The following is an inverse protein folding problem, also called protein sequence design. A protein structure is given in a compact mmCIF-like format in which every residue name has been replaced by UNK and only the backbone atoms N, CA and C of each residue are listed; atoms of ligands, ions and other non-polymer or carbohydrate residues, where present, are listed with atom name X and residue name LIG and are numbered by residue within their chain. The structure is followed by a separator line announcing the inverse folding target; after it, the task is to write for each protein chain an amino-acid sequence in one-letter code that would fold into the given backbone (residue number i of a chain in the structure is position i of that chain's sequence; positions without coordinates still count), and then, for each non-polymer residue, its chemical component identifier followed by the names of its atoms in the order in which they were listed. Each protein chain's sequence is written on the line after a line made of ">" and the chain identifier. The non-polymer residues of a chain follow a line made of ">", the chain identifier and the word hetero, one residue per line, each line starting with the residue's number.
data_IF_839735993364
#
_entry.id   IF_839735993364
#
_cell.length_a   1.000
_cell.length_b   1.000
_cell.length_c   1.000
_cell.angle_alpha   90.00
_cell.angle_beta   90.00
_cell.angle_gamma   90.00
#
_symmetry.space_group_name_H-M   'P 1'
#
loop_
_entity.id
_entity.type
_entity.pdbx_description
1 polymer ?
#
# COMPACT_ATOMS: atom_id res chain seq x y z
N UNK A 1 21.81 9.05 19.18
CA UNK A 1 22.52 9.02 17.74
C UNK A 1 22.71 7.70 16.64
N UNK A 2 22.19 7.21 16.32
CA UNK A 2 21.64 6.05 15.04
C UNK A 2 21.84 6.91 13.73
N UNK A 3 23.30 6.88 13.15
CA UNK A 3 23.46 6.99 11.72
C UNK A 3 23.11 5.66 11.18
N UNK A 4 21.96 6.07 10.90
CA UNK A 4 21.65 4.75 9.91
C UNK A 4 22.24 5.30 8.18
N UNK A 5 23.44 4.27 8.17
CA UNK A 5 24.23 4.16 6.98
C UNK A 5 23.34 4.05 5.97
N UNK A 6 22.38 5.25 5.51
CA UNK A 6 21.53 5.07 4.20
C UNK A 6 22.35 5.07 2.54
N UNK A 7 22.84 4.21 2.19
CA UNK A 7 23.66 4.11 1.06
C UNK A 7 22.74 5.04 -0.25
N UNK A 8 22.61 6.44 0.09
CA UNK A 8 21.85 7.27 -1.11
C UNK A 8 23.26 7.16 -1.85
N UNK A 9 23.18 7.25 -2.94
CA UNK A 9 24.14 7.68 -3.88
C UNK A 9 24.62 9.22 -3.66
N UNK A 10 26.26 9.37 -3.53
CA UNK A 10 26.33 11.16 -3.50
C UNK A 10 25.63 11.82 -5.02
N UNK A 11 24.67 11.87 -4.79
CA UNK A 11 23.74 12.64 -5.83
C UNK A 11 23.29 13.93 -5.19
N UNK A 12 24.10 14.93 -5.94
CA UNK A 12 24.05 16.53 -5.17
C UNK A 12 22.68 16.72 -5.39
N UNK A 13 21.89 16.68 -6.02
CA UNK A 13 20.34 16.79 -6.12
C UNK A 13 19.44 16.19 -5.17
N UNK A 14 19.71 14.87 -4.86
CA UNK A 14 19.64 14.09 -3.58
C UNK A 14 19.31 15.20 -2.27
N UNK A 15 20.72 15.24 -1.94
CA UNK A 15 21.36 16.02 -0.51
C UNK A 15 20.43 17.44 -0.96
N UNK A 16 20.50 18.41 -1.89
CA UNK A 16 19.60 19.77 -2.07
C UNK A 16 18.02 19.68 -1.76
N UNK A 17 17.47 18.29 -1.99
CA UNK A 17 15.82 17.95 -1.68
C UNK A 17 15.98 17.54 -0.35
N UNK A 18 17.16 17.17 0.17
CA UNK A 18 16.61 16.83 1.59
C UNK A 18 17.05 18.24 2.90
N UNK A 19 18.12 18.91 2.23
CA UNK A 19 18.32 20.66 2.74
C UNK A 19 16.97 21.23 2.06
N UNK A 20 16.54 21.23 1.40
CA UNK A 20 15.10 22.32 1.31
C UNK A 20 14.06 21.56 1.74
N UNK A 21 13.97 20.31 2.09
CA UNK A 21 13.07 19.76 2.86
C UNK A 21 13.40 19.51 4.35
N UNK A 22 13.97 19.71 5.18
CA UNK A 22 14.57 20.11 6.51
C UNK A 22 14.39 21.36 6.70
N UNK A 23 14.85 22.65 5.72
CA UNK A 23 14.52 24.12 5.67
C UNK A 23 13.16 24.29 5.85
N UNK A 24 12.21 23.62 4.97
CA UNK A 24 10.76 24.36 4.66
C UNK A 24 9.89 23.34 5.77
N UNK A 25 10.47 21.95 6.20
CA UNK A 25 9.99 21.01 6.92
C UNK A 25 8.88 20.22 6.49
N UNK A 26 8.25 20.41 5.15
CA UNK A 26 7.15 20.11 4.28
C UNK A 26 7.47 19.81 2.79
N UNK A 27 7.86 18.39 2.39
CA UNK A 27 8.14 18.38 1.18
C UNK A 27 7.32 17.50 0.15
N UNK A 28 6.45 17.69 -1.18
CA UNK A 28 5.28 17.08 -2.24
C UNK A 28 5.79 16.02 -2.60
N UNK A 29 4.98 15.36 -2.97
CA UNK A 29 5.83 14.10 -3.39
C UNK A 29 5.96 14.09 -4.88
N UNK A 30 5.55 15.23 -5.55
CA UNK A 30 6.18 15.57 -6.69
C UNK A 30 7.31 16.30 -6.90
N UNK A 31 7.82 16.77 -5.93
CA UNK A 31 8.75 17.53 -5.47
C UNK A 31 10.19 16.60 -5.43
N UNK A 32 9.52 15.27 -5.11
CA UNK A 32 10.59 13.91 -4.86
C UNK A 32 10.37 13.01 -6.08
N UNK A 33 9.43 13.15 -6.42
CA UNK A 33 9.56 12.47 -7.90
C UNK A 33 10.17 13.40 -8.96
N UNK A 34 10.37 14.33 -8.82
CA UNK A 34 10.81 14.99 -9.77
C UNK A 34 12.96 14.69 -9.58
N UNK A 35 12.92 15.09 -7.98
CA UNK A 35 14.39 14.75 -7.85
C UNK A 35 14.42 12.96 -8.34
N UNK A 36 13.91 12.23 -8.18
CA UNK A 36 13.81 10.93 -8.39
C UNK A 36 14.18 10.60 -10.12
N UNK A 37 14.20 11.61 -10.46
CA UNK A 37 13.72 10.88 -12.15
C UNK A 37 14.80 10.94 -12.59
N UNK A 38 15.86 12.04 -12.52
CA UNK A 38 17.30 11.99 -12.96
C UNK A 38 18.02 10.72 -11.73
N UNK A 39 17.77 10.49 -11.09
CA UNK A 39 18.37 9.03 -10.22
C UNK A 39 17.96 7.71 -10.95
N UNK A 40 18.65 6.75 -11.03
CA UNK A 40 18.15 5.37 -10.86
C UNK A 40 18.32 4.81 -9.81
N UNK A 41 17.40 5.02 -8.92
CA UNK A 41 16.84 3.94 -7.30
C UNK A 41 15.95 3.28 -7.93
N UNK A 42 16.29 1.85 -6.83
CA UNK A 42 15.59 0.52 -7.04
C UNK A 42 14.48 1.11 -5.73
N UNK A 43 13.70 0.38 -5.78
CA UNK A 43 12.11 0.04 -5.09
C UNK A 43 12.95 0.62 -3.13
N UNK A 44 13.69 -0.40 -2.93
CA UNK A 44 14.39 -0.24 -1.48
C UNK A 44 14.79 0.95 -1.39
N UNK A 45 15.69 1.48 -2.50
CA UNK A 45 16.34 2.88 -1.67
C UNK A 45 15.31 3.79 -2.04
N UNK A 46 14.27 3.96 -2.70
CA UNK A 46 12.96 4.79 -2.95
C UNK A 46 12.55 5.12 -1.62
N UNK A 47 11.78 3.85 -0.58
CA UNK A 47 11.11 3.62 0.46
C UNK A 47 11.86 4.14 1.77
N UNK A 48 13.48 3.59 1.29
CA UNK A 48 14.17 4.22 2.47
C UNK A 48 15.11 5.90 2.74
N UNK A 49 14.76 6.43 1.68
CA UNK A 49 14.94 7.90 1.23
C UNK A 49 13.55 8.39 2.07
N UNK A 50 12.46 7.86 1.69
CA UNK A 50 10.99 8.41 2.48
C UNK A 50 11.04 8.19 3.95
N UNK A 51 11.57 7.48 4.60
CA UNK A 51 11.65 7.06 5.86
C UNK A 51 12.79 8.42 6.22
N UNK A 52 13.55 8.21 5.75
CA UNK A 52 14.40 9.35 5.73
C UNK A 52 14.00 10.74 6.37
N UNK A 53 13.27 11.10 5.28
CA UNK A 53 12.80 12.68 5.35
C UNK A 53 11.68 12.51 6.73
N UNK A 54 10.75 11.55 6.82
CA UNK A 54 10.15 11.60 7.94
C UNK A 54 11.01 11.66 9.37
N UNK A 55 11.77 10.84 9.54
CA UNK A 55 12.44 10.64 10.49
C UNK A 55 13.86 11.65 10.72
N UNK A 56 13.99 12.62 9.97
CA UNK A 56 14.56 14.08 10.04
C UNK A 56 13.11 15.39 10.01
N UNK A 57 12.07 15.07 10.43
CA UNK A 57 10.94 16.01 10.39
C UNK A 57 10.56 16.48 9.52
N UNK A 58 11.00 15.73 8.72
CA UNK A 58 9.76 17.00 6.92
C UNK A 58 8.69 15.97 6.66
N UNK A 59 7.32 16.65 6.99
CA UNK A 59 5.95 16.28 6.57
C UNK A 59 5.89 15.79 5.16
N UNK A 60 5.58 15.15 4.79
CA UNK A 60 5.64 14.43 3.16
C UNK A 60 4.12 15.23 2.54
N UNK A 61 3.52 16.18 2.15
CA UNK A 61 2.28 16.68 1.57
C UNK A 61 2.24 15.86 -0.07
N UNK A 62 0.36 15.81 0.08
CA UNK A 62 -0.28 15.52 -1.24
C UNK A 62 1.05 16.44 -2.57
N UNK A 63 1.29 15.66 -3.64
CA UNK A 63 1.52 16.62 -4.76
C UNK A 63 0.08 16.80 -5.71
N UNK A 64 0.11 17.25 -6.23
CA UNK A 64 -0.89 17.27 -7.46
C UNK A 64 -1.17 16.21 -8.82
N UNK A 65 0.11 15.38 -8.93
CA UNK A 65 0.30 14.38 -9.67
C UNK A 65 0.52 13.35 -8.87
N UNK A 66 1.18 13.38 -7.47
CA UNK A 66 1.80 12.20 -6.51
C UNK A 66 0.73 12.60 -5.57
N UNK A 67 -0.21 11.80 -4.74
CA UNK A 67 -1.03 11.52 -3.67
C UNK A 67 -0.56 10.89 -2.84
N UNK A 68 0.51 10.02 -3.20
CA UNK A 68 0.97 9.04 -2.41
C UNK A 68 2.37 8.29 -3.15
N UNK A 69 3.47 8.06 -2.15
CA UNK A 69 4.43 7.76 -2.14
C UNK A 69 4.63 6.83 -3.74
N UNK A 70 5.49 7.00 -4.93
CA UNK A 70 5.52 5.83 -6.09
C UNK A 70 5.10 4.45 -5.76
N UNK A 71 5.73 3.61 -5.02
CA UNK A 71 5.00 2.55 -3.84
C UNK A 71 3.87 2.56 -3.43
N UNK A 72 2.75 3.47 -3.51
CA UNK A 72 1.26 3.53 -2.91
C UNK A 72 0.62 4.06 -3.98
N UNK A 73 0.85 4.50 -4.95
CA UNK A 73 0.58 4.88 -6.22
C UNK A 73 -0.76 3.50 -6.60
N UNK A 74 -2.27 3.38 -5.81
CA UNK A 74 -3.09 2.72 -6.55
C UNK A 74 -3.36 3.52 -7.84
N UNK A 75 -3.35 2.85 -8.50
CA UNK A 75 -3.48 3.29 -10.10
C UNK A 75 -4.95 3.93 -10.09
N UNK A 76 -5.09 4.87 -10.15
CA UNK A 76 -6.35 5.96 -10.33
C UNK A 76 -7.20 4.95 -11.59
N UNK A 77 -8.08 5.09 -11.73
CA UNK A 77 -9.11 4.23 -12.66
C UNK A 77 -8.66 5.13 -14.26
N UNK A 78 -7.41 4.86 -14.69
CA UNK A 78 -7.47 5.20 -16.35
C UNK A 78 -8.45 4.69 -17.05
N UNK A 79 -9.35 4.53 -17.63
CA UNK A 79 -10.55 4.27 -18.46
C UNK A 79 -9.48 4.25 -19.51
N UNK A 80 -8.30 3.55 -19.84
CA UNK A 80 -7.93 2.67 -21.00
C UNK A 80 -7.08 1.11 -21.02
N UNK A 81 -8.06 0.46 -21.64
CA UNK A 81 -7.09 -0.70 -21.93
C UNK A 81 -6.27 -1.48 -21.61
N UNK A 82 -5.77 -1.96 -20.09
CA UNK A 82 -5.60 -3.05 -19.59
C UNK A 82 -5.15 -4.40 -20.22
N UNK A 83 -4.43 -4.72 -20.12
CA UNK A 83 -3.77 -6.10 -20.84
C UNK A 83 -4.96 -7.12 -20.38
N UNK A 84 -5.62 -8.10 -21.31
CA UNK A 84 -7.07 -9.15 -21.06
C UNK A 84 -5.66 -9.87 -20.16
N UNK A 85 -5.84 -10.35 -18.85
CA UNK A 85 -5.50 -11.32 -18.62
C UNK A 85 -5.44 -12.13 -19.22
N UNK A 86 -4.84 -13.21 -19.88
CA UNK A 86 -5.08 -14.27 -21.15
C UNK A 86 -5.05 -15.23 -19.98
N UNK A 87 -5.76 -15.36 -19.19
CA UNK A 87 -5.89 -16.50 -18.60
C UNK A 87 -5.86 -18.14 -18.55
N UNK A 88 -5.50 -17.99 -19.83
CA UNK A 88 -5.78 -19.42 -20.94
C UNK A 88 -5.07 -20.33 -20.70
N UNK A 89 -4.10 -20.41 -19.82
CA UNK A 89 -3.62 -21.57 -19.39
C UNK A 89 -3.47 -22.61 -18.15
N UNK A 90 -4.79 -22.54 -17.58
CA UNK A 90 -4.71 -23.36 -16.07
C UNK A 90 -6.13 -23.63 -16.26
N UNK A 91 -6.60 -25.66 -15.71
CA UNK A 91 -8.03 -25.72 -15.20
C UNK A 91 -8.99 -25.19 -14.26
N UNK A 92 -7.86 -24.26 -13.54
CA UNK A 92 -8.41 -23.67 -12.14
C UNK A 92 -9.45 -22.13 -12.18
N UNK A 93 -9.46 -21.92 -13.26
CA UNK A 93 -10.24 -20.61 -13.61
C UNK A 93 -11.16 -20.06 -12.95
N UNK A 94 -12.60 -21.39 -12.60
CA UNK A 94 -13.61 -21.18 -12.26
C UNK A 94 -13.90 -20.92 -10.68
N UNK A 95 -13.27 -21.48 -10.32
CA UNK A 95 -12.84 -20.84 -8.76
C UNK A 95 -12.35 -19.72 -8.37
N UNK A 96 -11.23 -19.38 -9.29
CA UNK A 96 -10.83 -17.54 -9.05
C UNK A 96 -11.72 -16.64 -9.58
N UNK A 97 -12.22 -17.65 -11.04
CA UNK A 97 -13.18 -15.95 -11.39
C UNK A 97 -14.58 -16.14 -10.32
N UNK A 98 -14.55 -16.92 -9.51
CA UNK A 98 -16.41 -17.21 -8.68
C UNK A 98 -15.61 -16.21 -8.00
N UNK A 99 -14.63 -16.85 -7.05
CA UNK A 99 -13.69 -15.74 -5.92
C UNK A 99 -13.81 -14.29 -6.43
N UNK A 100 -13.49 -14.23 -7.36
CA UNK A 100 -13.37 -12.27 -7.77
C UNK A 100 -14.43 -11.56 -7.82
N UNK A 101 -15.34 -12.77 -8.31
CA UNK A 101 -16.92 -12.14 -8.73
C UNK A 101 -17.56 -11.64 -7.10
N UNK A 102 -17.12 -12.86 -6.05
CA UNK A 102 -18.25 -12.53 -4.83
C UNK A 102 -17.33 -11.52 -4.18
N UNK A 103 -16.28 -11.39 -3.36
CA UNK A 103 -15.02 -10.17 -3.47
C UNK A 103 -15.51 -8.88 -3.62
N UNK A 104 -16.16 -8.46 -5.07
CA UNK A 104 -16.50 -7.93 -6.13
C UNK A 104 -17.65 -6.99 -5.60
N UNK A 105 -18.59 -7.90 -5.12
CA UNK A 105 -20.36 -7.46 -4.65
C UNK A 105 -19.96 -6.87 -3.46
N UNK A 106 -19.52 -6.71 -2.21
CA UNK A 106 -18.78 -6.15 -1.17
C UNK A 106 -18.48 -4.86 -1.35
N UNK A 107 -19.66 -4.05 -0.97
CA UNK A 107 -18.94 -2.64 -0.83
C UNK A 107 -18.35 -2.16 0.04
N UNK A 108 -17.10 -1.14 -0.54
CA UNK A 108 -16.04 -0.61 0.53
C UNK A 108 -16.64 -0.07 1.51
N UNK A 109 -15.95 0.04 2.78
CA UNK A 109 -16.14 0.58 3.82
C UNK A 109 -15.64 2.34 3.83
N UNK A 110 -16.63 2.78 4.20
CA UNK A 110 -15.84 4.43 4.83
C UNK A 110 -14.97 4.42 5.92
N UNK A 111 -14.81 5.35 6.09
CA UNK A 111 -13.40 5.26 7.65
C UNK A 111 -14.42 5.33 8.85
N UNK A 112 -15.64 6.11 8.72
CA UNK A 112 -16.56 6.17 9.98
C UNK A 112 -17.05 4.32 9.83
N UNK A 113 -17.35 3.53 9.00
CA UNK A 113 -17.29 2.09 9.38
C UNK A 113 -16.67 1.14 9.89
N UNK A 114 -15.52 1.71 9.46
CA UNK A 114 -14.19 0.73 9.81
C UNK A 114 -13.53 1.54 11.52
N UNK A 115 -14.37 2.52 11.19
CA UNK A 115 -14.13 2.94 13.30
C UNK A 115 -14.98 1.95 13.80
N UNK A 116 -16.05 2.44 13.71
CA UNK A 116 -17.49 1.03 13.90
C UNK A 116 -16.98 -0.37 13.71
N UNK A 117 -16.66 -1.32 12.99
CA UNK A 117 -16.48 -2.38 13.02
C UNK A 117 -14.62 -2.10 13.81
N UNK A 118 -14.39 -1.62 14.14
CA UNK A 118 -13.24 -2.38 14.68
C UNK A 118 -13.43 -1.92 16.28
N UNK A 119 -14.14 -0.84 16.74
CA UNK A 119 -14.72 -0.94 18.25
C UNK A 119 -15.71 -2.04 18.10
N UNK A 120 -16.24 -2.93 17.45
CA UNK A 120 -16.77 -3.59 17.68
C UNK A 120 -16.06 -5.04 17.86
N UNK A 121 -14.66 -5.22 17.64
CA UNK A 121 -13.72 -6.23 17.31
C UNK A 121 -13.49 -6.23 18.42
N UNK A 122 -12.76 -4.82 18.94
CA UNK A 122 -12.11 -4.79 20.36
C UNK A 122 -12.95 -4.99 21.40
N UNK A 123 -14.59 -5.49 21.31
CA UNK A 123 -15.25 -6.27 21.80
C UNK A 123 -15.65 -7.69 21.49
N UNK A 124 -14.80 -8.42 20.79
CA UNK A 124 -14.96 -9.68 20.39
C UNK A 124 -15.69 -10.23 19.76
N UNK A 125 -16.34 -9.07 18.86
CA UNK A 125 -17.16 -9.28 17.96
C UNK A 125 -16.80 -10.14 16.32
N UNK A 126 -17.07 -11.15 16.31
CA UNK A 126 -16.89 -12.03 14.91
C UNK A 126 -16.92 -11.66 13.78
N UNK A 127 -18.43 -11.16 13.96
CA UNK A 127 -19.21 -10.80 12.87
C UNK A 127 -18.20 -9.64 12.32
N UNK A 128 -18.34 -8.99 13.27
CA UNK A 128 -17.49 -7.51 12.36
C UNK A 128 -16.11 -7.88 12.08
N UNK A 129 -15.35 -8.29 12.76
CA UNK A 129 -14.02 -9.46 12.03
C UNK A 129 -14.33 -9.66 10.63
N UNK A 130 -15.62 -10.52 10.49
CA UNK A 130 -15.02 -11.35 9.60
C UNK A 130 -15.76 -10.11 8.38
N UNK A 131 -16.89 -8.91 8.78
CA UNK A 131 -17.28 -8.02 8.20
C UNK A 131 -15.78 -6.86 7.38
N UNK A 132 -15.70 -6.62 8.23
CA UNK A 132 -13.82 -6.17 8.08
C UNK A 132 -12.50 -6.57 6.59
N UNK A 133 -12.70 -7.82 7.17
CA UNK A 133 -11.99 -8.76 6.17
C UNK A 133 -12.43 -8.91 4.88
N UNK A 134 -14.00 -9.04 4.47
CA UNK A 134 -14.56 -9.27 3.15
C UNK A 134 -14.72 -7.82 2.78
N UNK A 135 -14.71 -6.76 3.42
CA UNK A 135 -14.66 -5.54 2.62
C UNK A 135 -13.32 -4.86 2.10
N UNK A 136 -12.38 -5.70 2.52
CA UNK A 136 -10.71 -5.57 2.31
C UNK A 136 -10.17 -6.45 1.18
N UNK A 137 -10.94 -7.64 1.03
CA UNK A 137 -10.31 -8.65 0.08
C UNK A 137 -9.75 -8.37 -1.51
N UNK A 138 -10.47 -7.47 -1.18
CA UNK A 138 -10.15 -6.62 -3.26
C UNK A 138 -8.74 -6.01 -2.96
N UNK A 139 -8.69 -4.92 -1.50
CA UNK A 139 -7.19 -4.94 -1.46
C UNK A 139 -5.98 -5.62 -1.85
N UNK A 140 -6.06 -6.89 -1.09
CA UNK A 140 -5.17 -8.03 -1.20
C UNK A 140 -5.27 -8.55 -2.46
N UNK A 141 -6.48 -8.68 -3.55
CA UNK A 141 -6.25 -8.72 -4.59
C UNK A 141 -5.25 -7.82 -5.43
N UNK A 142 -5.64 -6.60 -4.90
CA UNK A 142 -4.97 -5.31 -5.42
C UNK A 142 -2.81 -5.63 -5.38
N UNK A 143 -2.97 -5.67 -4.11
CA UNK A 143 -1.40 -6.12 -3.68
C UNK A 143 -0.81 -6.86 -4.42
N UNK A 144 -1.60 -8.27 -4.01
CA UNK A 144 -1.30 -10.01 -4.92
C UNK A 144 -0.37 -9.58 -6.27
N UNK A 145 -1.35 -8.45 -7.17
CA UNK A 145 -0.87 -8.73 -8.41
C UNK A 145 0.39 -8.17 -9.05
N UNK A 146 1.25 -6.95 -8.03
CA UNK A 146 2.30 -6.69 -8.08
C UNK A 146 3.51 -7.65 -7.75
N UNK A 147 3.04 -8.84 -7.28
CA UNK A 147 3.92 -10.21 -6.89
C UNK A 147 3.75 -11.34 -8.24
N UNK A 148 3.02 -10.86 -8.70
CA UNK A 148 2.70 -11.90 -9.99
C UNK A 148 4.34 -12.34 -10.97
N UNK A 149 4.73 -13.12 -11.46
CA UNK A 149 6.08 -13.40 -12.35
C UNK A 149 6.97 -13.78 -10.71
N UNK A 150 6.78 -14.17 -9.96
CA UNK A 150 7.90 -14.25 -8.99
C UNK A 150 7.92 -15.56 -8.65
N UNK A 151 7.16 -16.48 -9.18
CA UNK A 151 7.38 -17.98 -9.30
C UNK A 151 6.10 -18.72 -8.29
N UNK A 152 5.45 -17.71 -7.33
CA UNK A 152 4.25 -17.95 -6.83
C UNK A 152 3.00 -18.11 -7.86
N UNK A 153 2.28 -19.27 -7.57
CA UNK A 153 0.98 -19.08 -8.47
C UNK A 153 -0.38 -17.17 -7.50
N UNK A 154 -1.04 -17.27 -8.43
CA UNK A 154 -1.38 -15.69 -7.74
C UNK A 154 -2.65 -16.20 -6.80
N UNK A 155 -3.22 -17.57 -6.52
CA UNK A 155 -3.41 -18.19 -5.36
C UNK A 155 -2.98 -17.94 -4.42
N UNK A 156 -1.85 -18.75 -4.30
CA UNK A 156 -1.12 -18.44 -3.13
C UNK A 156 -0.71 -17.47 -2.87
N UNK A 157 -0.66 -16.23 -3.59
CA UNK A 157 -0.29 -14.78 -3.57
C UNK A 157 -1.90 -13.82 -2.64
N UNK A 158 -2.70 -14.66 -3.37
CA UNK A 158 -3.81 -14.42 -2.51
C UNK A 158 -4.28 -14.61 -1.36
N UNK A 159 -3.91 -16.01 -0.51
CA UNK A 159 -4.04 -16.44 0.29
C UNK A 159 -3.23 -16.30 1.56
N UNK A 160 -1.97 -16.03 0.95
CA UNK A 160 -0.20 -14.90 2.34
C UNK A 160 -1.40 -13.89 2.44
N UNK A 161 -1.37 -12.98 1.21
CA UNK A 161 -2.23 -11.44 1.77
C UNK A 161 -3.12 -11.70 2.40
N UNK A 162 -4.17 -12.68 2.47
CA UNK A 162 -5.51 -13.03 3.30
C UNK A 162 -5.11 -13.29 4.60
N UNK A 163 -3.88 -14.11 4.81
CA UNK A 163 -3.47 -13.84 6.33
C UNK A 163 -3.05 -12.44 6.80
N UNK A 164 -2.37 -11.81 6.05
CA UNK A 164 -1.85 -10.31 6.41
C UNK A 164 -2.69 -9.97 6.40
N UNK A 165 -3.77 -9.64 6.09
CA UNK A 165 -5.27 -8.99 6.61
C UNK A 165 -5.85 -9.18 7.65
N UNK A 166 -5.72 -10.89 7.61
CA UNK A 166 -6.48 -11.23 9.19
C UNK A 166 -5.48 -10.59 10.25
N UNK A 167 -4.60 -10.55 9.76
CA UNK A 167 -3.45 -9.96 11.20
C UNK A 167 -3.47 -8.34 11.27
N UNK A 168 -3.83 -8.00 10.06
CA UNK A 168 -4.37 -6.42 10.35
C UNK A 168 -5.44 -5.89 10.73
N UNK A 169 -6.42 -6.47 10.77
CA UNK A 169 -7.33 -6.52 11.43
C UNK A 169 -7.76 -6.68 13.19
N UNK A 170 -6.57 -7.72 13.16
CA UNK A 170 -7.08 -7.82 14.58
C UNK A 170 -5.76 -7.18 15.74
N UNK A 171 -4.89 -6.34 14.96
CA UNK A 171 -4.25 -5.23 15.19
C UNK A 171 -4.31 -4.00 14.84
N UNK A 172 -5.27 -3.15 14.17
CA UNK A 172 -5.41 -2.15 14.25
C UNK A 172 -6.11 -1.46 15.04
N UNK A 173 -5.50 -0.35 14.94
CA UNK A 173 -6.00 0.46 16.42
C UNK A 173 -6.85 1.74 15.50
N UNK A 174 -7.75 2.11 15.90
CA UNK A 174 -8.63 3.48 15.38
C UNK A 174 -8.16 4.55 15.93
N UNK A 175 -7.79 4.77 17.22
CA UNK A 175 -7.28 5.59 17.53
C UNK A 175 -6.49 6.62 16.89
N UNK A 176 -5.23 5.73 16.29
CA UNK A 176 -4.08 6.82 15.93
C UNK A 176 -4.55 7.49 14.29
N UNK A 177 -6.04 7.32 13.95
CA UNK A 177 -6.55 8.53 13.33
C UNK A 177 -6.17 7.84 11.65
N UNK A 178 -5.68 7.00 11.26
CA UNK A 178 -4.86 6.80 10.01
C UNK A 178 -6.38 5.83 9.33
N UNK A 179 -6.55 5.31 8.33
CA UNK A 179 -7.37 4.71 7.45
C UNK A 179 -6.20 3.43 7.61
N UNK A 180 -7.53 2.35 7.73
CA UNK A 180 -7.46 0.82 7.38
C UNK A 180 -6.20 0.35 6.45
N UNK A 181 -7.22 0.76 5.22
CA UNK A 181 -6.17 0.68 4.23
C UNK A 181 -4.85 0.73 4.19
N UNK A 182 -4.08 2.17 4.62
CA UNK A 182 -3.18 2.27 4.91
C UNK A 182 -2.15 1.01 5.58
N UNK A 183 -2.95 1.29 6.79
CA UNK A 183 -2.16 0.26 8.02
C UNK A 183 -2.44 -1.27 7.23
N UNK A 184 -3.36 -1.77 6.65
CA UNK A 184 -3.04 -3.02 6.03
C UNK A 184 -2.24 -3.76 5.20
N UNK A 185 -1.90 -2.39 4.28
CA UNK A 185 -0.66 -2.66 2.90
C UNK A 185 0.28 -3.03 3.49
N UNK A 186 0.98 -2.70 4.76
CA UNK A 186 2.14 -3.46 5.36
C UNK A 186 1.95 -4.46 5.83
N UNK A 187 0.76 -5.08 6.23
CA UNK A 187 0.61 -6.70 6.59
C UNK A 187 0.56 -7.60 5.32
N UNK A 188 -0.04 -7.29 4.51
CA UNK A 188 -0.59 -8.14 3.29
C UNK A 188 0.75 -7.87 2.33
N UNK A 189 1.75 -7.11 2.22
CA UNK A 189 3.15 -7.17 1.62
C UNK A 189 3.96 -8.11 2.10
N UNK A 190 3.95 -8.28 3.91
CA UNK A 190 4.64 -8.82 4.62
C UNK A 190 4.81 -10.39 4.58
#
# INVERSE_FOLDING_TARGET
>A
MLTVDISLPDVEELQKLVQEGLEKGVLNYDEIATALDDVELNKEQIEDFYTYLIDHGVELMEGETHKHPPHEQLPAPEEEKGPKLDLSVEPSLDSLRLYLREIGKVPLLTADQEVYLAKRIERGDMSAKTQMIEANLRLVVSIAKSYLGRGLSFLDLIQEGSLGLIRAVEKFDYRKGYKFSTYATWWIRQ
#
